data_IF_771094610043
#
_entry.id   IF_771094610043
#
_cell.length_a   1.000
_cell.length_b   1.000
_cell.length_c   1.000
_cell.angle_alpha   90.00
_cell.angle_beta   90.00
_cell.angle_gamma   90.00
#
_symmetry.space_group_name_H-M   'P 1'
#
loop_
_entity.id
_entity.type
_entity.pdbx_description
1 polymer ?
#
# COMPACT_ATOMS: atom_id res chain seq x y z
N UNK A 1 -10.91 -10.22 -21.56
CA UNK A 1 -10.63 -8.75 -21.31
C UNK A 1 -9.47 -8.67 -21.28
N UNK A 2 -8.41 -7.57 -21.62
CA UNK A 2 -6.94 -7.63 -21.32
C UNK A 2 -7.16 -7.11 -19.84
N UNK A 3 -6.39 -7.65 -18.88
CA UNK A 3 -5.98 -7.19 -17.70
C UNK A 3 -5.07 -5.71 -17.82
N UNK A 4 -6.07 -4.71 -17.36
CA UNK A 4 -5.68 -3.61 -16.52
C UNK A 4 -4.50 -3.52 -15.66
N UNK A 5 -3.08 -3.56 -15.69
CA UNK A 5 -1.96 -3.56 -14.97
C UNK A 5 -1.83 -1.96 -15.25
N UNK A 6 -1.91 -0.96 -13.87
CA UNK A 6 -1.05 0.18 -13.65
C UNK A 6 -0.04 0.43 -12.87
N UNK A 7 1.15 1.07 -12.77
CA UNK A 7 2.20 0.69 -11.91
C UNK A 7 2.18 2.42 -11.98
N UNK A 8 2.30 2.09 -10.20
CA UNK A 8 3.18 2.86 -9.55
C UNK A 8 3.89 3.45 -9.07
N UNK A 9 4.70 4.49 -9.41
CA UNK A 9 6.38 4.76 -9.50
C UNK A 9 6.71 5.96 -8.78
N UNK A 10 7.84 6.68 -8.53
CA UNK A 10 8.53 7.04 -7.88
C UNK A 10 10.08 7.42 -8.48
N UNK A 11 10.20 8.67 -9.18
CA UNK A 11 11.44 9.28 -9.86
C UNK A 11 12.46 9.22 -8.99
N UNK A 12 13.51 8.27 -9.39
CA UNK A 12 15.13 8.91 -8.11
C UNK A 12 15.98 9.55 -9.30
N UNK A 13 15.92 10.51 -9.56
CA UNK A 13 17.25 11.02 -10.15
C UNK A 13 16.93 11.23 -12.05
N UNK A 14 15.53 11.18 -12.32
CA UNK A 14 14.71 10.64 -13.26
C UNK A 14 14.66 9.50 -13.55
N UNK A 15 14.77 8.56 -13.01
CA UNK A 15 15.21 7.25 -13.00
C UNK A 15 13.37 6.51 -12.77
N UNK A 16 12.71 6.14 -12.89
CA UNK A 16 11.45 5.49 -12.58
C UNK A 16 11.72 4.31 -12.12
N UNK A 17 10.93 4.02 -10.44
CA UNK A 17 11.24 3.10 -9.40
C UNK A 17 9.91 2.62 -9.69
N UNK A 18 9.69 1.27 -9.46
CA UNK A 18 7.85 0.91 -9.15
C UNK A 18 7.90 0.66 -7.49
N UNK A 19 6.95 1.12 -6.89
CA UNK A 19 6.50 1.06 -5.89
C UNK A 19 5.71 -0.15 -5.40
N UNK A 20 4.87 -0.51 -6.34
CA UNK A 20 3.92 -1.29 -6.86
C UNK A 20 3.09 -1.18 -7.65
N UNK A 21 2.14 -2.51 -8.24
CA UNK A 21 1.44 -2.27 -9.32
C UNK A 21 0.15 -2.78 -8.75
N UNK A 22 -1.07 -2.30 -9.54
CA UNK A 22 -2.70 -2.21 -9.54
C UNK A 22 -3.30 -2.93 -10.47
N UNK A 23 -3.77 -3.96 -10.39
CA UNK A 23 -4.23 -4.89 -11.54
C UNK A 23 -5.88 -5.20 -11.21
N UNK A 24 -6.89 -4.78 -12.20
CA UNK A 24 -8.25 -5.39 -12.22
C UNK A 24 -8.00 -6.78 -12.52
N UNK A 25 -8.55 -7.58 -12.04
CA UNK A 25 -9.06 -8.61 -12.19
C UNK A 25 -10.40 -8.61 -12.49
N UNK A 26 -11.35 -10.13 -13.63
CA UNK A 26 -12.31 -10.07 -13.32
C UNK A 26 -13.34 -9.94 -12.12
N UNK A 27 -14.27 -9.88 -12.52
CA UNK A 27 -15.35 -9.58 -11.15
C UNK A 27 -14.89 -8.46 -10.60
N UNK A 28 -14.18 -7.46 -10.97
CA UNK A 28 -14.42 -5.80 -10.38
C UNK A 28 -12.98 -6.28 -8.99
N UNK A 29 -12.56 -7.53 -8.84
CA UNK A 29 -11.12 -7.58 -8.06
C UNK A 29 -10.03 -6.97 -8.54
N UNK A 30 -9.66 -6.11 -7.12
CA UNK A 30 -8.39 -5.47 -7.47
C UNK A 30 -7.28 -6.46 -6.51
N UNK A 31 -6.27 -6.12 -7.53
CA UNK A 31 -4.96 -7.01 -6.97
C UNK A 31 -3.54 -5.66 -6.82
N UNK A 32 -3.16 -5.65 -5.70
CA UNK A 32 -2.00 -4.56 -5.60
C UNK A 32 -1.07 -5.28 -5.29
N UNK A 33 0.68 -5.24 -5.63
CA UNK A 33 1.22 -6.32 -5.70
C UNK A 33 2.71 -5.37 -5.23
N UNK A 34 3.22 -5.75 -3.90
CA UNK A 34 4.57 -5.16 -4.14
C UNK A 34 5.62 -6.33 -4.16
N UNK A 35 6.46 -5.61 -5.28
CA UNK A 35 7.87 -6.31 -5.82
C UNK A 35 9.09 -5.91 -5.00
N UNK A 36 9.56 -6.67 -5.14
CA UNK A 36 11.33 -6.31 -4.31
C UNK A 36 11.11 -6.20 -2.75
N UNK A 37 10.47 -6.45 -2.13
CA UNK A 37 10.22 -6.24 -0.63
C UNK A 37 10.60 -8.02 -0.52
N UNK A 38 11.77 -8.49 -0.47
CA UNK A 38 12.08 -9.73 -0.14
C UNK A 38 12.51 -9.89 1.46
N UNK A 39 12.23 -10.66 1.99
CA UNK A 39 12.70 -10.87 3.58
C UNK A 39 11.93 -12.01 3.97
N UNK A 40 12.85 -12.62 4.94
CA UNK A 40 12.53 -13.80 5.56
C UNK A 40 11.22 -13.91 6.26
N UNK A 41 10.62 -15.17 6.88
CA UNK A 41 9.53 -15.25 7.33
C UNK A 41 9.40 -16.54 8.04
N UNK A 42 9.07 -16.50 9.13
CA UNK A 42 8.80 -18.32 9.76
C UNK A 42 7.72 -18.33 9.23
N UNK A 43 6.74 -19.60 9.21
CA UNK A 43 5.32 -20.11 9.22
C UNK A 43 5.56 -21.70 9.35
N UNK A 44 4.71 -22.34 10.43
CA UNK A 44 4.84 -23.26 10.66
C UNK A 44 6.52 -23.85 10.77
N UNK A 45 7.25 -22.79 12.24
CA UNK A 45 8.62 -23.35 12.75
C UNK A 45 9.31 -23.21 11.22
N UNK A 46 8.83 -23.15 10.20
CA UNK A 46 10.30 -23.26 8.59
C UNK A 46 10.45 -21.38 8.38
N UNK A 47 11.50 -21.39 8.28
CA UNK A 47 11.66 -20.33 7.42
C UNK A 47 12.00 -20.34 5.87
N UNK A 48 11.14 -19.16 5.32
CA UNK A 48 10.65 -19.21 3.66
C UNK A 48 11.04 -17.76 3.79
N UNK A 49 11.48 -17.59 2.36
CA UNK A 49 11.34 -16.23 1.66
C UNK A 49 10.08 -15.49 0.77
N UNK A 50 9.93 -14.34 1.43
CA UNK A 50 8.55 -13.86 0.71
C UNK A 50 9.61 -13.27 -0.61
N UNK A 51 8.56 -13.13 -1.42
CA UNK A 51 9.11 -12.51 -2.80
C UNK A 51 8.50 -11.39 -3.56
N UNK A 52 7.14 -11.79 -2.60
CA UNK A 52 5.73 -10.42 -3.41
C UNK A 52 4.75 -10.62 -1.86
N UNK A 53 4.43 -9.16 -2.18
CA UNK A 53 3.41 -9.20 -1.21
C UNK A 53 1.81 -8.46 -1.94
N UNK A 54 0.84 -8.96 -1.79
CA UNK A 54 -0.07 -9.21 -2.30
C UNK A 54 -1.51 -8.39 -1.74
N UNK A 55 -2.03 -7.85 -2.04
CA UNK A 55 -3.33 -7.38 -0.96
C UNK A 55 -4.71 -7.20 -2.82
N UNK A 56 -5.29 -8.25 -2.23
CA UNK A 56 -6.40 -8.20 -3.05
C UNK A 56 -7.79 -7.32 -2.53
N UNK A 57 -8.52 -6.66 -3.10
CA UNK A 57 -9.57 -6.51 -2.65
C UNK A 57 -10.97 -6.55 -3.58
N UNK A 58 -11.65 -7.34 -3.25
CA UNK A 58 -12.90 -8.14 -3.77
C UNK A 58 -14.11 -7.48 -2.79
N UNK A 59 -15.86 -7.05 -3.74
CA UNK A 59 -16.86 -7.66 -2.78
C UNK A 59 -17.33 -8.93 -2.70
N UNK A 60 -17.63 -9.36 -1.94
CA UNK A 60 -18.61 -10.41 -2.15
C UNK A 60 -19.85 -10.12 -2.29
N UNK A 61 -20.22 -11.28 -3.88
CA UNK A 61 -21.36 -10.95 -4.59
C UNK A 61 -22.66 -11.07 -3.59
N UNK A 62 -22.45 -12.59 -2.61
CA UNK A 62 -23.74 -12.87 -1.68
C UNK A 62 -23.93 -11.46 -1.04
N UNK A 63 -23.48 -11.28 0.07
CA UNK A 63 -23.55 -9.84 1.27
C UNK A 63 -23.30 -8.79 1.46
N UNK A 64 -22.28 -8.35 0.06
CA UNK A 64 -22.29 -6.93 -0.26
C UNK A 64 -20.94 -7.03 0.29
N UNK A 65 -19.95 -7.09 1.08
CA UNK A 65 -19.08 -6.92 1.70
C UNK A 65 -17.81 -6.56 1.10
N UNK A 66 -16.91 -5.72 1.73
CA UNK A 66 -15.66 -5.34 1.02
C UNK A 66 -14.33 -6.01 1.87
N UNK A 67 -13.98 -6.91 0.93
CA UNK A 67 -12.76 -7.82 1.61
C UNK A 67 -11.18 -7.37 1.47
N UNK A 68 -10.42 -6.65 2.41
CA UNK A 68 -9.14 -6.61 1.92
C UNK A 68 -8.38 -7.97 2.65
N UNK A 69 -7.74 -8.93 1.46
CA UNK A 69 -6.99 -10.00 2.13
C UNK A 69 -5.66 -9.65 1.50
N UNK A 70 -4.77 -9.64 2.59
CA UNK A 70 -3.06 -9.56 2.36
C UNK A 70 -2.81 -10.97 2.25
N UNK A 71 -1.98 -11.40 1.33
CA UNK A 71 -1.32 -12.89 0.85
C UNK A 71 0.55 -12.48 0.92
N UNK A 72 1.13 -13.52 0.77
CA UNK A 72 2.36 -13.43 0.21
C UNK A 72 2.90 -14.64 -0.41
N UNK A 73 3.17 -14.39 -1.38
CA UNK A 73 4.57 -15.30 -2.40
C UNK A 73 5.87 -15.63 -2.14
N UNK A 74 5.43 -16.32 -1.90
CA UNK A 74 7.46 -17.26 -1.25
C UNK A 74 7.58 -17.41 -2.04
N UNK A 75 9.52 -17.95 -2.18
CA UNK A 75 10.24 -18.08 -3.09
C UNK A 75 10.00 -19.64 -3.84
N UNK A 76 9.02 -20.62 -3.49
CA UNK A 76 8.80 -21.58 -3.83
C UNK A 76 7.38 -21.48 -4.02
N UNK A 77 7.28 -20.25 -4.33
CA UNK A 77 5.71 -20.32 -5.57
C UNK A 77 4.44 -20.19 -4.65
N UNK A 78 4.46 -20.21 -3.44
CA UNK A 78 3.28 -20.96 -2.82
C UNK A 78 2.39 -19.78 -1.90
N UNK A 79 1.18 -19.73 -2.13
CA UNK A 79 0.84 -18.46 -1.97
C UNK A 79 0.08 -18.14 -0.43
N UNK A 80 0.25 -17.98 0.51
CA UNK A 80 0.23 -17.64 1.92
C UNK A 80 -1.05 -16.57 2.46
N UNK A 81 -2.14 -17.17 2.63
CA UNK A 81 -3.21 -15.98 3.45
C UNK A 81 -2.48 -15.57 4.47
N UNK A 82 -1.90 -14.12 4.49
CA UNK A 82 -1.35 -13.70 6.31
C UNK A 82 -2.73 -12.84 7.10
N UNK A 83 -3.27 -12.25 6.18
CA UNK A 83 -4.50 -11.43 6.67
C UNK A 83 -5.48 -11.34 5.89
N UNK A 84 -7.06 -11.54 6.71
CA UNK A 84 -8.39 -11.26 5.76
C UNK A 84 -9.52 -10.15 6.38
N UNK A 85 -9.32 -8.99 5.80
CA UNK A 85 -10.27 -8.08 6.83
C UNK A 85 -11.46 -7.89 6.12
N UNK A 86 -12.91 -8.27 6.76
CA UNK A 86 -13.93 -7.79 5.83
C UNK A 86 -15.12 -6.98 6.49
N UNK A 87 -15.40 -5.66 5.91
CA UNK A 87 -16.71 -4.73 6.17
C UNK A 87 -17.82 -4.61 5.71
N UNK A 88 -19.01 -4.48 6.34
CA UNK A 88 -20.12 -4.52 5.52
C UNK A 88 -20.23 -2.65 4.79
N UNK A 89 -20.22 -3.46 3.29
CA UNK A 89 -20.47 -2.05 2.26
C UNK A 89 -21.21 -0.84 2.80
N UNK A 90 -22.04 -0.51 3.83
CA UNK A 90 -23.14 0.25 3.64
C UNK A 90 -21.99 1.17 5.02
N UNK A 91 -21.34 1.05 5.90
CA UNK A 91 -21.04 1.94 7.35
C UNK A 91 -19.74 2.35 6.94
N UNK A 92 -18.95 2.02 5.64
CA UNK A 92 -17.53 2.20 5.73
C UNK A 92 -17.03 2.40 4.37
N UNK A 93 -16.65 3.21 3.99
CA UNK A 93 -16.69 3.55 2.33
C UNK A 93 -15.51 3.88 2.12
N UNK A 94 -14.24 3.85 2.89
CA UNK A 94 -12.60 4.27 2.19
C UNK A 94 -11.93 2.75 3.43
N UNK A 95 -10.99 2.41 2.81
CA UNK A 95 -10.26 1.17 3.60
C UNK A 95 -9.02 1.52 3.47
N UNK A 96 -7.92 1.47 4.41
CA UNK A 96 -6.26 1.71 4.50
C UNK A 96 -6.20 0.18 3.77
N UNK A 97 -5.35 -0.04 3.27
CA UNK A 97 -4.97 -1.24 2.25
C UNK A 97 -3.55 -1.51 3.54
N UNK A 98 -2.44 -0.46 2.99
CA UNK A 98 -1.05 -0.50 3.13
C UNK A 98 -0.23 0.72 3.93
N UNK A 99 0.62 1.47 4.64
CA UNK A 99 1.49 1.96 4.06
C UNK A 99 2.89 1.45 4.53
N UNK A 100 3.91 2.44 3.77
CA UNK A 100 4.74 1.53 3.51
C UNK A 100 5.99 3.14 3.86
N UNK A 101 7.33 2.39 4.31
CA UNK A 101 8.22 3.39 4.75
C UNK A 101 9.33 2.92 3.46
N UNK A 102 9.77 3.33 2.45
CA UNK A 102 10.51 2.97 1.30
C UNK A 102 12.39 3.55 1.22
N UNK A 103 13.08 3.28 2.15
CA UNK A 103 14.19 4.29 2.63
C UNK A 103 15.27 4.30 1.78
N UNK A 104 15.45 3.32 0.86
CA UNK A 104 16.76 3.43 -0.70
C UNK A 104 15.42 3.10 -1.85
N UNK A 105 15.03 4.11 -2.60
CA UNK A 105 14.98 3.90 -3.71
C UNK A 105 15.84 3.51 -5.13
N UNK A 106 17.07 3.68 -4.56
CA UNK A 106 18.56 3.14 -5.35
C UNK A 106 18.58 1.50 -5.52
N UNK A 107 17.88 0.95 -4.36
CA UNK A 107 17.82 -0.52 -3.75
C UNK A 107 17.40 -0.92 -5.49
N UNK A 108 18.04 -2.25 -6.07
CA UNK A 108 16.96 -2.90 -6.64
C UNK A 108 15.92 -3.37 -6.67
N UNK A 109 15.98 -4.02 -6.03
CA UNK A 109 13.89 -4.29 -5.34
C UNK A 109 13.09 -3.13 -5.94
N UNK A 110 13.19 -1.64 -6.41
CA UNK A 110 12.60 -0.93 -7.15
C UNK A 110 12.88 -0.91 -8.25
N UNK A 111 13.88 -1.59 -9.16
CA UNK A 111 13.55 -1.71 -10.53
C UNK A 111 12.56 -2.04 -10.90
N UNK A 112 11.79 -1.16 -12.39
CA UNK A 112 11.07 -1.39 -13.23
C UNK A 112 11.16 -3.24 -13.68
N UNK A 113 10.79 -3.91 -13.74
CA UNK A 113 10.98 -5.39 -14.34
C UNK A 113 9.87 -5.66 -14.84
N UNK A 114 9.71 -6.13 -16.04
CA UNK A 114 8.65 -7.47 -16.58
C UNK A 114 8.22 -5.94 -18.17
N UNK A 115 7.23 -6.62 -18.97
CA UNK A 115 6.91 -5.86 -19.98
C UNK A 115 5.96 -4.74 -19.73
N UNK A 116 5.78 -3.84 -20.61
CA UNK A 116 4.84 -2.68 -20.54
C UNK A 116 3.93 -2.48 -19.65
N UNK A 117 3.33 -1.56 -18.65
CA UNK A 117 1.99 -1.96 -17.55
C UNK A 117 1.05 -1.06 -19.50
N UNK A 118 -0.08 -1.26 -19.18
CA UNK A 118 -1.38 -0.29 -19.50
C UNK A 118 -1.02 1.00 -19.03
N UNK A 119 -0.36 1.53 -17.96
CA UNK A 119 -0.40 2.69 -17.55
C UNK A 119 0.37 2.90 -16.51
N UNK A 120 1.34 3.68 -16.53
CA UNK A 120 1.94 4.16 -15.14
C UNK A 120 1.83 5.60 -14.55
N UNK A 121 2.06 5.75 -13.46
CA UNK A 121 1.63 6.84 -12.25
C UNK A 121 2.69 7.41 -11.64
N UNK A 122 3.35 8.85 -11.93
CA UNK A 122 4.48 8.88 -11.18
C UNK A 122 3.95 9.49 -9.85
N UNK A 123 4.08 9.32 -8.25
CA UNK A 123 3.80 9.84 -7.03
C UNK A 123 4.38 10.65 -6.54
N UNK A 124 6.25 11.07 -7.03
CA UNK A 124 7.05 11.19 -6.01
C UNK A 124 8.02 11.31 -7.10
N UNK A 125 9.02 12.92 -6.42
CA UNK A 125 10.23 12.92 -7.02
C UNK A 125 11.35 12.72 -5.89
N UNK A 126 11.99 11.12 -5.65
CA UNK A 126 13.05 11.06 -4.72
C UNK A 126 14.04 11.83 -4.58
N UNK A 127 14.42 12.34 -3.26
CA UNK A 127 15.97 12.89 -3.26
C UNK A 127 16.56 11.94 -2.51
N UNK A 128 17.79 11.15 -3.11
CA UNK A 128 18.67 10.36 -2.55
C UNK A 128 19.51 10.90 -1.49
N UNK A 129 19.45 12.06 -1.87
CA UNK A 129 20.86 12.45 -0.57
C UNK A 129 20.43 12.67 0.84
N UNK A 130 19.55 12.35 1.11
CA UNK A 130 19.03 12.62 2.90
C UNK A 130 17.78 11.62 2.74
N UNK A 131 16.82 11.21 2.02
CA UNK A 131 15.92 10.60 2.30
C UNK A 131 15.08 9.62 2.14
N UNK A 132 13.90 9.02 2.93
CA UNK A 132 12.84 7.98 2.67
C UNK A 132 11.44 8.46 2.27
N UNK A 133 10.58 7.77 1.20
CA UNK A 133 9.97 7.75 0.64
C UNK A 133 8.53 7.20 1.55
N UNK A 134 7.71 7.68 2.26
CA UNK A 134 6.72 7.21 2.84
C UNK A 134 5.29 7.14 2.35
N UNK A 135 4.70 6.47 1.87
CA UNK A 135 3.36 6.25 1.49
C UNK A 135 2.17 5.68 2.10
N UNK A 136 1.02 6.06 1.44
CA UNK A 136 -0.10 5.09 1.96
C UNK A 136 -1.39 4.83 0.86
N UNK A 137 -1.87 3.64 0.85
CA UNK A 137 -2.52 3.48 0.50
C UNK A 137 -3.93 2.87 0.45
N UNK A 138 -5.26 3.66 0.08
CA UNK A 138 -6.57 3.50 0.19
C UNK A 138 -7.48 3.32 -0.51
N UNK A 139 -8.12 2.64 -0.37
CA UNK A 139 -9.27 1.87 -1.18
C UNK A 139 -10.29 2.90 -0.99
N UNK A 140 -11.42 3.39 -1.87
CA UNK A 140 -12.46 3.50 -1.32
C UNK A 140 -13.52 3.86 -2.28
N UNK A 141 -15.13 3.45 -2.18
CA UNK A 141 -15.72 3.22 -3.20
C UNK A 141 -17.12 4.71 -2.83
N UNK A 142 -17.64 4.36 -4.04
CA UNK A 142 -18.47 6.04 -3.84
C UNK A 142 -18.46 7.16 -3.05
N UNK A 143 -16.76 7.79 -2.73
CA UNK A 143 -16.39 8.42 -2.36
C UNK A 143 -15.90 10.13 -2.78
N UNK A 144 -16.65 11.02 -2.87
CA UNK A 144 -16.42 12.03 -3.22
C UNK A 144 -14.69 12.43 -2.21
N UNK A 145 -13.71 12.82 -3.19
CA UNK A 145 -12.56 13.68 -2.83
C UNK A 145 -12.99 15.47 -2.64
N UNK A 146 -12.61 15.85 -1.20
CA UNK A 146 -12.48 17.39 -1.53
C UNK A 146 -11.00 17.78 -0.81
N UNK A 147 -10.98 18.16 -1.65
CA UNK A 147 -9.89 19.33 -1.75
C UNK A 147 -9.56 20.16 -0.70
N UNK A 148 -8.59 19.78 0.20
CA UNK A 148 -7.85 20.55 1.33
C UNK A 148 -6.85 21.65 0.58
N UNK A 149 -7.24 22.90 0.91
CA UNK A 149 -6.81 24.23 0.54
C UNK A 149 -5.12 24.39 1.00
N UNK A 150 -5.00 23.82 1.88
CA UNK A 150 -3.81 23.86 2.86
C UNK A 150 -3.58 22.04 3.17
N UNK A 151 -2.58 21.32 2.26
CA UNK A 151 -1.67 20.21 2.45
C UNK A 151 -0.57 20.65 2.99
N UNK A 152 0.06 19.88 4.21
CA UNK A 152 1.59 19.36 4.08
C UNK A 152 2.15 18.86 2.93
N UNK A 153 3.39 19.49 2.38
CA UNK A 153 3.90 18.57 0.98
C UNK A 153 3.90 17.12 0.71
N UNK A 154 2.80 16.62 0.64
CA UNK A 154 2.43 15.16 0.19
C UNK A 154 1.47 15.39 -1.29
N UNK A 155 2.03 14.69 -2.05
CA UNK A 155 1.40 14.53 -3.43
C UNK A 155 0.33 13.47 -2.64
N UNK A 156 -0.94 13.82 -3.81
CA UNK A 156 -1.98 13.07 -3.72
C UNK A 156 -2.13 12.66 -5.00
N UNK A 157 -2.18 11.15 -5.13
CA UNK A 157 -2.89 10.55 -6.92
C UNK A 157 -3.73 10.00 -6.57
N UNK A 158 -4.50 10.09 -7.39
CA UNK A 158 -6.02 8.79 -7.74
C UNK A 158 -5.89 7.97 -8.82
N UNK A 159 -6.52 7.02 -8.72
CA UNK A 159 -6.63 5.83 -9.85
C UNK A 159 -8.21 5.20 -9.47
N UNK A 160 -9.10 5.50 -10.65
CA UNK A 160 -9.79 4.96 -11.05
C UNK A 160 -10.12 3.07 -11.47
N UNK A 161 -10.63 2.76 -10.90
CA UNK A 161 -11.11 1.09 -11.30
C UNK A 161 -12.82 1.12 -11.41
N UNK A 162 -12.90 -0.35 -12.03
CA UNK A 162 -14.73 -0.93 -12.39
C UNK A 162 -15.02 -0.97 -11.03
N UNK A 163 -15.13 -1.36 -9.70
CA UNK A 163 -15.40 -1.74 -8.72
C UNK A 163 -14.95 -0.59 -7.53
N UNK A 164 -13.36 -0.15 -7.33
CA UNK A 164 -13.15 0.24 -6.45
C UNK A 164 -12.14 1.71 -7.27
N UNK A 165 -11.86 3.03 -6.22
CA UNK A 165 -11.28 4.13 -6.06
C UNK A 165 -10.18 3.78 -5.74
N UNK A 166 -8.61 4.20 -5.80
CA UNK A 166 -7.31 4.29 -4.74
C UNK A 166 -6.82 5.69 -5.20
N UNK A 167 -6.81 5.72 -3.76
CA UNK A 167 -6.10 7.29 -3.55
C UNK A 167 -4.98 6.76 -2.57
N UNK A 168 -3.65 7.69 -3.19
CA UNK A 168 -2.44 7.06 -2.81
C UNK A 168 -2.13 8.82 -2.15
N UNK A 169 -1.24 8.94 -1.18
CA UNK A 169 -0.52 9.42 -0.74
C UNK A 169 0.46 9.30 -0.18
N UNK A 170 1.61 10.54 -0.03
CA UNK A 170 3.24 9.78 -0.97
C UNK A 170 3.95 11.73 0.01
N UNK A 171 4.55 11.12 0.84
CA UNK A 171 5.69 12.49 1.28
C UNK A 171 7.52 11.80 1.18
N UNK A 172 8.23 12.81 0.27
CA UNK A 172 9.91 12.56 0.63
C UNK A 172 9.61 12.88 2.47
N UNK A 173 10.55 12.17 3.13
CA UNK A 173 11.01 12.46 4.59
C UNK A 173 12.15 12.93 4.87
N UNK A 174 12.78 13.81 5.09
CA UNK A 174 14.04 14.07 5.26
C UNK A 174 15.07 13.53 6.29
N UNK A 175 15.09 12.28 6.70
CA UNK A 175 15.52 11.08 7.84
C UNK A 175 15.60 9.98 6.83
N UNK A 176 16.93 9.46 6.90
CA UNK A 176 16.82 7.98 6.62
C UNK A 176 16.56 6.99 7.23
N UNK A 177 16.05 6.35 7.00
CA UNK A 177 15.52 4.50 7.48
C UNK A 177 16.48 3.72 7.03
N UNK A 178 16.95 3.01 8.22
CA UNK A 178 17.47 1.96 8.15
C UNK A 178 16.89 0.77 7.18
N UNK A 179 15.45 0.48 7.40
CA UNK A 179 15.09 -0.50 7.20
C UNK A 179 13.16 -0.35 6.63
N UNK A 180 13.39 -1.14 5.48
CA UNK A 180 11.73 -1.04 4.51
C UNK A 180 10.85 -1.32 5.37
N UNK A 181 10.25 -0.65 6.49
CA UNK A 181 8.86 -0.86 7.25
C UNK A 181 7.67 -1.34 6.46
N UNK A 182 6.52 -1.44 6.54
CA UNK A 182 5.50 -1.89 5.81
C UNK A 182 4.53 -2.04 7.05
N UNK A 183 3.62 -1.37 7.34
CA UNK A 183 2.13 -1.66 7.96
C UNK A 183 1.05 -2.27 7.05
N UNK A 184 0.41 -3.35 7.33
CA UNK A 184 -0.95 -3.73 6.89
C UNK A 184 -1.83 -3.12 8.19
N UNK A 185 -2.96 -2.42 7.36
CA UNK A 185 -3.88 -2.04 7.92
C UNK A 185 -5.02 -3.21 8.57
N UNK A 186 -5.60 -3.38 9.69
CA UNK A 186 -6.88 -3.34 9.93
C UNK A 186 -8.22 -2.92 9.40
N UNK A 187 -8.66 -3.33 8.89
CA UNK A 187 -10.10 -2.51 8.17
C UNK A 187 -10.63 -1.66 9.42
N UNK A 188 -10.56 -1.75 10.61
CA UNK A 188 -10.63 -0.62 11.57
C UNK A 188 -10.05 0.50 11.74
N UNK A 189 -8.63 0.55 11.09
CA UNK A 189 -7.34 1.51 10.97
C UNK A 189 -8.62 3.18 10.60
N UNK A 190 -8.50 3.89 11.25
CA UNK A 190 -9.92 4.82 11.33
C UNK A 190 -8.87 6.17 10.06
N UNK A 191 -10.01 6.50 9.41
CA UNK A 191 -9.92 7.29 8.55
C UNK A 191 -11.21 8.10 9.02
N UNK A 192 -10.90 9.91 9.55
CA UNK A 192 -12.09 10.40 10.13
C UNK A 192 -13.13 10.40 9.21
N UNK A 193 -13.14 10.65 7.99
CA UNK A 193 -14.42 10.37 7.34
C UNK A 193 -14.88 9.27 6.59
N UNK A 194 -14.02 8.07 7.20
CA UNK A 194 -14.34 7.19 5.86
C UNK A 194 -15.53 6.52 5.79
N UNK A 195 -16.90 7.08 6.99
CA UNK A 195 -18.06 6.61 6.24
C UNK A 195 -19.05 7.63 5.60
N UNK A 196 -18.25 8.76 5.47
CA UNK A 196 -19.23 9.59 4.74
C UNK A 196 -19.20 9.80 3.50
N UNK A 197 -20.04 10.08 2.56
CA UNK A 197 -19.82 10.21 1.21
C UNK A 197 -18.74 11.26 0.49
N UNK A 198 -18.15 11.55 1.20
CA UNK A 198 -17.16 13.17 1.03
C UNK A 198 -15.75 12.87 1.81
N UNK A 199 -14.97 12.31 1.87
CA UNK A 199 -13.54 12.33 2.39
C UNK A 199 -12.57 13.59 2.12
N UNK A 200 -12.00 14.10 2.80
CA UNK A 200 -11.62 15.25 2.81
C UNK A 200 -9.90 14.83 2.87
N UNK A 201 -9.13 15.34 1.97
CA UNK A 201 -7.56 14.64 1.47
C UNK A 201 -7.11 15.08 2.76
N UNK A 202 -7.01 16.04 3.76
CA UNK A 202 -6.66 16.55 4.73
C UNK A 202 -6.38 15.39 5.89
N UNK A 203 -7.64 14.27 5.96
CA UNK A 203 -7.89 13.01 6.35
C UNK A 203 -7.38 11.97 5.59
N UNK A 204 -7.15 12.06 4.75
CA UNK A 204 -5.89 10.87 4.25
C UNK A 204 -4.58 11.50 4.53
N UNK A 205 -4.43 12.26 4.26
CA UNK A 205 -2.57 13.03 4.66
C UNK A 205 -2.67 13.19 6.44
N UNK A 206 -3.37 13.01 7.63
CA UNK A 206 -3.07 12.78 8.87
C UNK A 206 -3.41 11.73 8.65
N UNK A 207 -4.05 10.46 8.13
CA UNK A 207 -3.87 8.50 8.18
C UNK A 207 -2.64 8.56 7.93
N UNK A 208 -1.87 8.77 6.99
CA UNK A 208 -0.42 8.43 6.06
C UNK A 208 0.46 9.16 7.78
N UNK A 209 0.36 10.69 7.87
CA UNK A 209 1.42 10.64 9.07
C UNK A 209 1.57 9.93 10.16
N UNK A 210 0.14 9.58 10.66
CA UNK A 210 -0.10 8.51 11.79
C UNK A 210 0.82 7.77 11.50
N UNK A 211 0.22 6.72 10.36
CA UNK A 211 0.94 5.69 10.09
C UNK A 211 2.17 6.06 9.89
N UNK A 212 2.75 6.77 9.30
CA UNK A 212 4.70 6.92 9.02
C UNK A 212 5.21 6.95 10.56
N UNK A 213 4.47 8.35 11.47
CA UNK A 213 5.16 7.69 12.74
C UNK A 213 4.96 6.44 13.53
N UNK A 214 3.94 5.73 13.29
CA UNK A 214 4.30 4.24 14.22
C UNK A 214 5.09 3.85 13.34
N UNK A 215 5.40 3.69 12.08
CA UNK A 215 6.39 2.47 11.68
C UNK A 215 8.06 3.59 11.92
N UNK A 216 7.98 4.97 11.72
CA UNK A 216 9.05 5.27 12.31
C UNK A 216 9.68 5.03 13.41
N UNK A 217 8.62 5.20 14.80
CA UNK A 217 8.86 4.63 15.90
C UNK A 217 9.05 3.30 16.11
N UNK A 218 8.53 2.13 15.55
CA UNK A 218 8.95 0.88 15.13
C UNK A 218 10.66 0.48 14.73
N UNK A 219 10.93 1.06 13.61
CA UNK A 219 12.38 1.48 12.75
C UNK A 219 13.26 1.29 14.41
N UNK A 220 13.11 2.19 15.27
CA UNK A 220 13.59 3.10 16.44
C UNK A 220 13.70 1.93 17.73
N UNK A 221 13.05 0.99 17.77
CA UNK A 221 12.60 -0.50 18.43
C UNK A 221 13.62 -1.37 18.27
N UNK A 222 14.54 -1.58 18.35
CA UNK A 222 15.47 -3.21 18.54
C UNK A 222 14.51 -4.33 18.76
N UNK A 223 15.03 -4.53 17.94
CA UNK A 223 13.74 -6.43 17.49
C UNK A 223 13.98 -7.19 18.72
N UNK A 224 12.64 -6.79 19.16
CA UNK A 224 12.34 -7.67 20.39
C UNK A 224 11.89 -9.08 19.84
N UNK A 225 12.59 -9.82 19.54
CA UNK A 225 12.30 -10.86 19.00
C UNK A 225 10.97 -11.87 19.24
N UNK A 226 9.92 -11.03 18.72
CA UNK A 226 9.03 -11.87 18.87
C UNK A 226 8.59 -13.43 18.61
N UNK A 227 8.83 -13.98 19.73
CA UNK A 227 8.08 -15.42 19.82
C UNK A 227 6.46 -15.30 19.15
N UNK A 228 6.33 -15.83 18.62
CA UNK A 228 5.01 -16.00 17.88
C UNK A 228 4.08 -17.05 18.78
N UNK A 229 3.35 -17.14 19.95
CA UNK A 229 2.88 -17.94 20.39
C UNK A 229 2.65 -19.13 19.82
N UNK A 230 3.00 -20.09 21.07
CA UNK A 230 3.22 -21.67 20.51
C UNK A 230 1.58 -22.23 20.26
#
# INVERSE_FOLDING_TARGET
MAKKECRVTASCNGVPKLLFAIRELGGGTLLLVLRGSEYPIAIGGKMHRVVEQRYSLHIDPVSGYVTVKHSLRLSDRRIVAFAAFSHENSAVRAWPVFSRLAPDLRAKAYDLKGAPSDRDLAIADYNPHAASLGYSVVAHRGQKLAASGDLAPATLARLSFGAFDISIVARTLDRPSADGALMHHSADAPIASAGDDTMAERDLVHFMETALGQLLAADRQPAQRGRLAG
#
